data_IF_437315983801
#
_entry.id   IF_437315983801
#
_cell.length_a   1.000
_cell.length_b   1.000
_cell.length_c   1.000
_cell.angle_alpha   90.00
_cell.angle_beta   90.00
_cell.angle_gamma   90.00
#
_symmetry.space_group_name_H-M   'P 1'
#
loop_
_entity.id
_entity.type
_entity.pdbx_description
1 polymer ?
#
# COMPACT_ATOMS: atom_id res chain seq x y z
N UNK A 1 -0.04 12.74 -18.45
CA UNK A 1 -1.48 13.03 -18.59
C UNK A 1 -1.83 12.58 -16.69
N UNK A 2 -1.99 13.97 -16.70
CA UNK A 2 -2.65 13.81 -14.59
C UNK A 2 -4.14 13.80 -15.26
N UNK A 3 -4.67 12.70 -14.73
CA UNK A 3 -5.92 13.06 -15.37
C UNK A 3 -6.73 13.23 -13.95
N UNK A 4 -8.00 14.23 -14.66
CA UNK A 4 -8.77 14.71 -13.82
C UNK A 4 -8.96 14.46 -12.42
N UNK A 5 -8.72 13.20 -12.38
CA UNK A 5 -9.17 11.81 -10.98
C UNK A 5 -8.30 12.86 -10.01
N UNK A 6 -6.86 12.83 -10.35
CA UNK A 6 -5.82 13.59 -9.28
C UNK A 6 -5.78 15.07 -9.02
N UNK A 7 -6.53 15.59 -10.25
CA UNK A 7 -6.56 17.05 -9.80
C UNK A 7 -8.22 17.09 -9.37
N UNK A 8 -8.99 16.72 -9.18
CA UNK A 8 -10.17 16.59 -7.84
C UNK A 8 -9.92 16.11 -6.70
N UNK A 9 -8.49 14.83 -6.28
CA UNK A 9 -8.32 14.82 -4.94
C UNK A 9 -7.14 15.73 -4.29
N UNK A 10 -6.82 16.35 -5.15
CA UNK A 10 -5.96 17.43 -4.60
C UNK A 10 -6.53 18.64 -4.59
N UNK A 11 -7.59 18.90 -5.02
CA UNK A 11 -8.68 20.16 -4.66
C UNK A 11 -9.31 19.90 -3.49
N UNK A 12 -10.13 18.38 -3.05
CA UNK A 12 -10.71 18.32 -2.05
C UNK A 12 -9.91 18.10 -0.99
N UNK A 13 -8.97 17.67 -1.11
CA UNK A 13 -7.56 17.97 -0.02
C UNK A 13 -7.58 19.58 0.34
N UNK A 14 -7.24 20.14 -0.88
CA UNK A 14 -7.04 21.76 -0.51
C UNK A 14 -8.49 22.65 -0.14
N UNK A 15 -9.77 22.09 -0.65
CA UNK A 15 -11.07 22.32 -0.13
C UNK A 15 -10.94 23.09 1.35
N UNK A 16 -11.01 21.88 2.19
CA UNK A 16 -11.14 22.28 3.44
C UNK A 16 -10.26 22.80 4.57
N UNK A 17 -9.11 23.22 3.58
CA UNK A 17 -8.44 24.61 4.13
C UNK A 17 -7.69 24.73 5.48
N UNK A 18 -8.14 23.25 6.51
CA UNK A 18 -7.37 22.74 8.05
C UNK A 18 -7.12 21.54 7.46
N UNK A 19 -5.51 21.40 7.76
CA UNK A 19 -5.33 19.84 7.71
C UNK A 19 -5.73 18.80 9.03
N UNK A 20 -6.02 19.85 10.06
CA UNK A 20 -6.93 19.05 11.14
C UNK A 20 -7.87 18.10 11.15
N UNK A 21 -8.75 18.99 10.36
CA UNK A 21 -10.06 17.75 10.13
C UNK A 21 -9.76 16.18 9.29
N UNK A 22 -8.83 16.74 8.60
CA UNK A 22 -8.61 15.34 7.79
C UNK A 22 -7.63 14.45 8.36
N UNK A 23 -6.67 14.67 8.99
CA UNK A 23 -5.77 13.68 9.79
C UNK A 23 -7.03 13.65 11.29
N UNK A 24 -7.44 14.23 12.23
CA UNK A 24 -8.37 14.03 12.82
C UNK A 24 -9.76 12.44 11.81
N UNK A 25 -10.04 12.79 11.09
CA UNK A 25 -10.77 12.29 10.42
C UNK A 25 -9.81 10.49 10.70
N UNK A 26 -9.07 10.81 9.83
CA UNK A 26 -8.20 9.59 9.29
C UNK A 26 -7.72 8.98 10.81
N UNK A 27 -7.50 9.69 12.13
CA UNK A 27 -7.35 9.47 12.94
C UNK A 27 -8.13 8.60 13.99
N UNK A 28 -9.58 9.19 14.05
CA UNK A 28 -10.68 8.64 14.50
C UNK A 28 -11.06 7.38 13.26
N UNK A 29 -11.14 7.54 12.40
CA UNK A 29 -11.33 6.15 11.15
C UNK A 29 -10.77 5.10 11.64
N UNK A 30 -8.98 5.26 12.02
CA UNK A 30 -8.22 4.33 12.48
C UNK A 30 -8.45 3.54 13.41
N UNK A 31 -8.75 4.61 14.36
CA UNK A 31 -9.65 4.27 16.41
C UNK A 31 -10.46 3.34 16.26
N UNK A 32 -11.25 3.84 15.44
CA UNK A 32 -13.09 3.27 15.67
C UNK A 32 -12.91 2.07 14.63
N UNK A 33 -12.18 2.27 13.91
CA UNK A 33 -11.64 0.57 13.00
C UNK A 33 -10.86 -0.37 13.47
N UNK A 34 -9.93 -0.05 14.55
CA UNK A 34 -9.17 -1.07 15.56
C UNK A 34 -9.98 -1.42 16.80
N UNK A 35 -10.64 -0.49 17.32
CA UNK A 35 -11.82 -0.50 18.37
C UNK A 35 -12.50 -1.45 17.75
N UNK A 36 -13.48 -1.62 16.51
CA UNK A 36 -14.36 -2.28 16.20
C UNK A 36 -13.75 -3.97 16.15
N UNK A 37 -12.67 -3.70 15.18
CA UNK A 37 -11.99 -5.01 14.96
C UNK A 37 -11.33 -6.02 16.47
N UNK A 38 -11.31 -5.45 17.22
CA UNK A 38 -11.00 -5.76 18.54
C UNK A 38 -12.07 -6.04 19.14
N UNK A 39 -12.90 -5.02 18.99
CA UNK A 39 -14.55 -5.78 19.91
C UNK A 39 -15.02 -7.23 19.34
N UNK A 40 -15.12 -7.10 17.72
CA UNK A 40 -15.23 -8.31 17.15
C UNK A 40 -14.42 -9.60 17.79
N UNK A 41 -13.18 -8.93 17.47
CA UNK A 41 -12.32 -10.24 17.86
C UNK A 41 -12.51 -10.89 18.99
N UNK A 42 -12.44 -10.14 19.95
CA UNK A 42 -12.49 -10.73 21.45
C UNK A 42 -13.42 -11.21 21.74
N UNK A 43 -14.96 -10.64 21.09
CA UNK A 43 -16.31 -11.80 21.13
C UNK A 43 -15.74 -12.90 20.34
N UNK A 44 -15.57 -12.83 19.34
CA UNK A 44 -15.51 -14.12 18.43
C UNK A 44 -13.93 -15.30 18.88
N UNK A 45 -13.30 -14.65 19.79
CA UNK A 45 -12.29 -15.19 20.34
C UNK A 45 -12.79 -16.22 21.55
N UNK A 46 -13.49 -15.34 22.37
CA UNK A 46 -14.70 -16.16 23.43
C UNK A 46 -14.78 -17.72 23.22
N UNK A 47 -15.35 -18.22 21.80
CA UNK A 47 -15.75 -18.97 21.19
C UNK A 47 -15.10 -20.04 20.83
N UNK A 48 -13.91 -19.64 20.45
CA UNK A 48 -11.95 -20.60 20.41
C UNK A 48 -11.33 -20.85 21.34
N UNK A 49 -10.55 -21.97 21.52
CA UNK A 49 -9.65 -22.35 22.29
C UNK A 49 -8.38 -21.41 21.72
N UNK A 50 -7.30 -21.49 22.71
CA UNK A 50 -6.30 -20.54 22.42
C UNK A 50 -5.54 -21.56 21.52
N UNK A 51 -5.30 -22.81 21.29
CA UNK A 51 -4.86 -23.42 20.32
C UNK A 51 -5.11 -23.43 18.89
N UNK A 52 -6.87 -23.28 18.63
CA UNK A 52 -7.29 -22.50 17.46
C UNK A 52 -6.97 -21.51 17.18
N UNK A 53 -6.57 -20.39 17.91
CA UNK A 53 -5.99 -18.97 17.57
C UNK A 53 -4.73 -18.85 17.21
N UNK A 54 -3.84 -20.29 17.93
CA UNK A 54 -2.28 -20.21 17.86
C UNK A 54 -2.15 -20.99 16.11
N UNK A 55 -3.04 -22.16 15.76
CA UNK A 55 -2.81 -22.37 14.67
C UNK A 55 -3.37 -21.90 13.32
N UNK A 56 -4.82 -21.00 13.47
CA UNK A 56 -4.87 -20.03 12.50
C UNK A 56 -4.40 -19.04 12.41
N UNK A 57 -3.32 -18.65 13.01
CA UNK A 57 -2.34 -17.03 12.90
C UNK A 57 -0.94 -17.85 12.42
N UNK A 58 -0.82 -19.15 12.86
CA UNK A 58 0.36 -20.47 12.06
C UNK A 58 0.35 -19.98 10.43
N UNK A 59 -1.22 -20.66 10.12
CA UNK A 59 -1.81 -21.04 8.80
C UNK A 59 -1.57 -20.32 8.01
N UNK A 60 -2.29 -18.78 8.66
CA UNK A 60 -2.62 -17.52 7.91
C UNK A 60 -1.39 -16.84 7.52
N UNK A 61 -0.22 -16.79 8.46
CA UNK A 61 1.19 -16.48 8.22
C UNK A 61 1.93 -17.51 7.31
N UNK A 62 1.46 -18.49 6.79
CA UNK A 62 2.45 -19.65 6.51
C UNK A 62 1.59 -19.43 4.62
N UNK A 63 -0.16 -19.28 4.84
CA UNK A 63 -0.34 -18.57 3.29
C UNK A 63 0.54 -17.51 2.81
N UNK A 64 0.51 -16.84 3.73
CA UNK A 64 1.07 -15.09 3.05
C UNK A 64 2.46 -15.63 2.63
N UNK A 65 2.97 -16.00 3.18
CA UNK A 65 4.82 -17.02 2.65
C UNK A 65 4.47 -17.53 1.44
N UNK A 66 3.85 -18.44 1.39
CA UNK A 66 3.36 -18.93 -0.05
C UNK A 66 2.92 -18.46 -0.67
N UNK A 67 2.42 -17.24 -0.73
CA UNK A 67 1.37 -16.51 -1.79
C UNK A 67 2.86 -15.80 -2.02
N UNK A 68 3.59 -15.07 -1.15
CA UNK A 68 4.86 -13.99 -1.79
C UNK A 68 5.86 -14.70 -2.93
N UNK A 69 5.58 -16.36 -2.58
CA UNK A 69 6.80 -16.88 -2.90
C UNK A 69 5.99 -16.86 -4.67
N UNK A 70 5.08 -16.78 -5.23
CA UNK A 70 4.83 -17.06 -6.35
C UNK A 70 4.92 -15.41 -6.96
N UNK A 71 5.92 -15.11 -7.69
CA UNK A 71 6.15 -13.63 -8.59
C UNK A 71 4.67 -13.66 -9.43
N UNK A 72 4.31 -12.73 -9.20
CA UNK A 72 3.80 -12.54 -10.03
C UNK A 72 4.35 -12.01 -11.64
N UNK A 73 3.73 -12.17 -12.51
CA UNK A 73 5.11 -11.63 -13.80
C UNK A 73 4.31 -10.32 -14.15
N UNK A 74 5.84 -9.62 -13.62
CA UNK A 74 5.53 -8.57 -14.43
C UNK A 74 5.39 -8.52 -15.76
N UNK A 75 4.68 -7.75 -16.68
CA UNK A 75 4.27 -7.80 -17.58
C UNK A 75 5.76 -6.93 -18.80
N UNK A 76 7.15 -7.63 -18.71
CA UNK A 76 8.19 -7.97 -19.50
C UNK A 76 8.48 -6.58 -20.50
N UNK A 77 6.86 -6.29 -21.19
CA UNK A 77 7.21 -5.35 -22.26
C UNK A 77 7.62 -3.84 -21.80
N UNK A 78 7.79 -3.43 -20.70
CA UNK A 78 8.04 -1.92 -20.19
C UNK A 78 9.93 -2.19 -19.77
N UNK A 79 9.90 -3.75 -19.36
CA UNK A 79 11.32 -3.52 -19.26
C UNK A 79 12.61 -4.07 -20.08
N UNK A 80 12.00 -3.94 -21.36
CA UNK A 80 12.87 -4.32 -22.64
C UNK A 80 13.13 -2.87 -23.17
N UNK A 81 12.46 -1.46 -22.91
CA UNK A 81 12.59 -0.47 -23.12
C UNK A 81 13.41 0.04 -22.41
N UNK A 82 13.63 0.11 -21.08
CA UNK A 82 14.79 0.56 -20.33
C UNK A 82 16.23 0.09 -20.12
N UNK A 83 15.43 -0.92 -20.85
CA UNK A 83 17.03 -1.81 -20.78
C UNK A 83 18.07 -1.39 -21.90
N UNK A 84 17.58 -1.08 -23.14
CA UNK A 84 18.40 -0.18 -23.96
C UNK A 84 19.63 0.76 -23.80
N UNK A 85 18.90 1.80 -22.96
CA UNK A 85 19.33 3.02 -22.51
C UNK A 85 20.45 2.61 -21.22
N UNK A 86 21.43 1.69 -21.22
CA UNK A 86 22.22 1.42 -19.70
C UNK A 86 22.43 2.65 -18.87
N UNK A 87 23.20 3.08 -17.43
CA UNK A 87 24.06 3.92 -17.04
C UNK A 87 24.64 4.64 -17.46
N UNK A 88 25.55 4.03 -18.81
CA UNK A 88 26.76 4.63 -19.42
C UNK A 88 26.17 5.65 -20.36
N UNK A 89 25.08 5.56 -20.99
CA UNK A 89 24.76 6.43 -21.93
C UNK A 89 24.23 7.73 -21.38
N UNK A 90 23.64 7.69 -20.55
CA UNK A 90 23.46 8.71 -19.28
C UNK A 90 24.62 9.98 -18.64
N UNK A 91 25.91 9.27 -19.04
CA UNK A 91 26.94 10.19 -18.26
C UNK A 91 27.87 10.43 -19.46
N UNK A 92 27.25 9.87 -20.54
CA UNK A 92 28.50 9.95 -21.65
C UNK A 92 27.69 11.16 -23.01
N UNK A 93 26.67 11.47 -22.32
CA UNK A 93 26.34 13.17 -22.79
C UNK A 93 26.39 14.34 -21.98
N UNK A 94 27.17 14.72 -22.22
CA UNK A 94 27.96 15.98 -22.32
C UNK A 94 26.66 16.97 -22.87
N UNK A 95 25.53 17.79 -22.41
CA UNK A 95 25.04 18.68 -22.67
C UNK A 95 26.08 20.03 -22.21
N UNK A 96 27.29 19.92 -23.26
CA UNK A 96 28.00 21.32 -23.15
C UNK A 96 27.13 22.54 -23.36
N UNK A 97 27.01 23.24 -22.64
CA UNK A 97 26.10 24.73 -22.48
C UNK A 97 26.91 25.46 -23.93
N UNK A 98 26.74 25.78 -25.04
CA UNK A 98 26.81 27.62 -25.37
C UNK A 98 25.49 27.53 -26.37
#
# INVERSE_FOLDING_TARGET
>A
MGDKTQLLALILAARFRKPWPIIAGIVAATLANHAAAGAVGAWFSSFLSDAVLHWILAASFTATALWTLVPDKMDDDEASTARKFGPFMTTLSPKSVT
#
